data_IF_998719507540
#
_entry.id   IF_998719507540
#
_cell.length_a   1.000
_cell.length_b   1.000
_cell.length_c   1.000
_cell.angle_alpha   90.00
_cell.angle_beta   90.00
_cell.angle_gamma   90.00
#
_symmetry.space_group_name_H-M   'P 1'
#
loop_
_entity.id
_entity.type
_entity.pdbx_description
1 polymer ?
#
# COMPACT_ATOMS: atom_id res chain seq x y z
N UNK A 1 -13.58 -5.79 8.42
CA UNK A 1 -12.62 -5.01 7.98
C UNK A 1 -11.44 -4.64 8.39
N UNK A 2 -10.44 -5.26 7.53
CA UNK A 2 -8.95 -4.73 7.82
C UNK A 2 -8.28 -3.16 7.95
N UNK A 3 -7.84 -2.80 8.62
CA UNK A 3 -7.39 -1.45 8.11
C UNK A 3 -5.70 -1.72 7.74
N UNK A 4 -5.53 -1.06 6.65
CA UNK A 4 -4.25 -1.22 5.80
C UNK A 4 -3.42 0.34 5.56
N UNK A 5 -2.05 0.79 5.76
CA UNK A 5 -1.60 1.15 5.36
C UNK A 5 -0.82 1.53 4.04
N UNK A 6 -1.20 2.58 2.96
CA UNK A 6 -0.73 2.47 1.65
C UNK A 6 0.88 3.13 1.69
N UNK A 7 2.04 2.85 1.40
CA UNK A 7 2.99 4.02 1.59
C UNK A 7 3.37 4.48 0.28
N UNK A 8 3.21 5.34 -0.70
CA UNK A 8 3.70 5.69 -2.07
C UNK A 8 5.15 6.29 -1.78
N UNK A 9 5.59 5.24 -2.45
CA UNK A 9 7.32 5.58 -2.87
C UNK A 9 7.55 6.67 -4.14
N UNK A 10 9.02 7.36 -3.43
CA UNK A 10 8.88 8.43 -4.89
C UNK A 10 10.19 6.97 -6.07
N UNK A 11 10.69 6.54 -5.48
CA UNK A 11 10.87 4.87 -6.51
C UNK A 11 11.19 3.70 -5.24
N UNK A 12 11.25 2.73 -6.28
CA UNK A 12 11.54 1.36 -5.64
C UNK A 12 12.77 1.44 -4.38
N UNK A 13 12.00 0.94 -3.40
CA UNK A 13 12.86 1.27 -2.14
C UNK A 13 13.53 2.26 -1.87
N UNK A 14 12.69 3.38 -2.61
CA UNK A 14 13.41 4.59 -2.30
C UNK A 14 12.17 5.20 -0.29
N UNK A 15 12.36 6.32 -0.69
CA UNK A 15 11.54 7.42 0.91
C UNK A 15 10.37 7.05 0.37
N UNK A 16 9.35 6.96 1.57
CA UNK A 16 8.33 7.46 1.58
C UNK A 16 7.70 8.83 1.49
N UNK A 17 6.95 9.08 0.49
CA UNK A 17 6.51 10.43 0.20
C UNK A 17 4.78 10.64 0.55
N UNK A 18 3.93 9.80 0.88
CA UNK A 18 2.81 9.69 0.61
C UNK A 18 2.26 8.63 1.23
N UNK A 19 1.37 8.35 2.79
CA UNK A 19 1.18 7.74 3.48
C UNK A 19 -0.72 7.96 3.27
N UNK A 20 -1.01 6.62 3.31
CA UNK A 20 -3.26 7.06 3.01
C UNK A 20 -3.28 5.43 3.93
N UNK A 21 -4.12 5.97 4.46
CA UNK A 21 -5.27 4.36 5.04
C UNK A 21 -6.47 3.88 3.61
N UNK A 22 -6.41 2.08 4.22
CA UNK A 22 -7.49 2.11 3.53
C UNK A 22 -8.07 0.94 4.07
N UNK A 23 -9.54 0.34 4.01
CA UNK A 23 -9.81 -0.77 4.57
C UNK A 23 -9.88 -2.20 3.87
N UNK A 24 -9.96 -2.98 3.70
CA UNK A 24 -9.98 -3.93 3.25
C UNK A 24 -10.19 -5.45 3.74
N UNK A 25 -10.70 -6.46 3.29
CA UNK A 25 -10.93 -7.61 4.25
C UNK A 25 -9.80 -8.58 4.00
N UNK A 26 -8.77 -8.46 3.04
CA UNK A 26 -7.51 -9.47 3.11
C UNK A 26 -6.41 -8.65 2.62
N UNK A 27 -4.98 -9.11 2.49
CA UNK A 27 -3.98 -8.74 2.27
C UNK A 27 -4.07 -8.28 0.72
N UNK A 28 -4.42 -9.38 0.25
CA UNK A 28 -4.90 -9.26 -1.27
C UNK A 28 -6.03 -8.61 -1.92
N UNK A 29 -6.52 -8.34 -1.14
CA UNK A 29 -7.91 -7.12 -1.56
C UNK A 29 -7.23 -5.46 -1.38
N UNK A 30 -6.28 -5.54 0.06
CA UNK A 30 -5.83 -4.40 -0.18
C UNK A 30 -4.56 -4.05 -0.90
N UNK A 31 -3.91 -4.87 -1.36
CA UNK A 31 -2.54 -4.66 -2.76
C UNK A 31 -3.62 -4.48 -3.99
N UNK A 32 -5.03 -5.06 -4.68
CA UNK A 32 -5.83 -4.96 -5.29
C UNK A 32 -6.05 -3.35 -5.05
N UNK A 33 -6.87 -3.24 -4.60
CA UNK A 33 -7.13 -1.58 -4.44
C UNK A 33 -5.73 -0.53 -4.65
N UNK A 34 -4.63 -0.83 -3.76
CA UNK A 34 -3.26 -0.12 -4.46
C UNK A 34 -2.92 -0.34 -5.71
N UNK A 35 -3.68 -1.62 -5.97
CA UNK A 35 -3.09 -1.57 -7.66
C UNK A 35 -3.95 -0.74 -8.42
N UNK A 36 -4.84 -0.38 -8.16
CA UNK A 36 -6.02 0.05 -9.05
C UNK A 36 -6.36 1.66 -8.84
N UNK A 37 -4.82 2.32 -7.94
CA UNK A 37 -4.85 3.69 -7.44
C UNK A 37 -4.03 4.21 -8.74
N UNK A 38 -4.57 5.44 -8.96
CA UNK A 38 -3.45 5.86 -10.23
C UNK A 38 -2.56 6.81 -9.54
N UNK A 39 -2.69 6.59 -8.10
CA UNK A 39 -1.57 7.76 -6.88
C UNK A 39 -0.52 6.49 -6.84
N UNK A 40 -0.70 5.50 -7.04
CA UNK A 40 0.77 4.13 -6.77
C UNK A 40 1.12 3.77 -7.76
N UNK A 41 2.18 4.43 -8.47
CA UNK A 41 2.84 3.76 -9.31
C UNK A 41 4.23 2.60 -8.46
N UNK A 42 4.18 2.34 -7.70
CA UNK A 42 5.29 2.81 -6.76
C UNK A 42 4.96 2.37 -5.06
N UNK A 43 4.33 1.44 -4.43
CA UNK A 43 4.12 1.59 -2.97
C UNK A 43 3.54 0.39 -2.25
N UNK A 44 3.52 0.52 -1.54
CA UNK A 44 4.03 -0.73 -0.06
C UNK A 44 2.31 -0.56 0.64
N UNK A 45 1.92 -1.97 0.87
CA UNK A 45 0.93 -1.94 1.92
C UNK A 45 1.28 -2.55 3.21
N UNK A 46 0.97 -2.06 3.87
CA UNK A 46 1.13 -2.39 5.53
C UNK A 46 -0.44 -2.85 6.36
N UNK A 47 0.18 -3.73 7.36
CA UNK A 47 -0.75 -3.85 8.08
C UNK A 47 -0.29 -4.10 9.66
N UNK A 48 0.06 -3.19 10.52
CA UNK A 48 0.22 -3.38 11.82
C UNK A 48 1.96 -3.51 11.64
N UNK A 49 2.15 -2.42 10.87
CA UNK A 49 3.49 -2.29 11.21
C UNK A 49 4.14 -3.14 9.88
N UNK A 50 4.03 -4.42 9.11
CA UNK A 50 4.04 -5.35 8.58
C UNK A 50 4.05 -5.31 7.34
N UNK A 51 4.76 -5.12 6.37
CA UNK A 51 4.69 -5.35 5.18
C UNK A 51 4.09 -6.89 4.74
N UNK A 52 2.73 -6.56 3.99
CA UNK A 52 1.91 -7.51 3.58
C UNK A 52 1.82 -7.84 1.79
N UNK A 53 2.81 -7.12 1.23
CA UNK A 53 1.94 -6.49 0.02
C UNK A 53 3.01 -5.31 -0.99
N UNK A 54 2.98 -5.27 -2.25
CA UNK A 54 3.59 -4.13 -2.72
C UNK A 54 3.41 -3.99 -4.04
N UNK A 55 3.20 -2.82 -4.60
CA UNK A 55 2.36 -2.80 -6.15
C UNK A 55 3.92 -2.16 -7.04
N UNK A 56 4.55 -2.63 -7.90
CA UNK A 56 5.90 -1.96 -8.48
C UNK A 56 5.76 -1.65 -9.44
#
# INVERSE_FOLDING_TARGET
>A
MKLYRVDKLAKRGGAVIKKKHILAHSDRQAVQQAEASEDCPICEVLRDGERVGQVL
#
